data_IF_074930784915
#
_entry.id   IF_074930784915
#
_cell.length_a   1.000
_cell.length_b   1.000
_cell.length_c   1.000
_cell.angle_alpha   90.00
_cell.angle_beta   90.00
_cell.angle_gamma   90.00
#
_symmetry.space_group_name_H-M   'P 1'
#
loop_
_entity.id
_entity.type
_entity.pdbx_description
1 polymer ?
#
# COMPACT_ATOMS: atom_id res chain seq x y z
N UNK A 1 1.14 -2.35 -8.99
CA UNK A 1 0.74 -0.95 -7.65
C UNK A 1 -0.16 -2.33 -6.44
N UNK A 2 -0.52 -1.47 -5.48
CA UNK A 2 -1.44 -2.32 -4.65
C UNK A 2 -1.86 -1.32 -4.02
N UNK A 3 -3.35 -1.48 -3.36
CA UNK A 3 -4.20 -0.80 -2.02
C UNK A 3 -3.68 -1.35 -1.04
N UNK A 4 -3.28 0.29 -0.16
CA UNK A 4 -3.34 -0.60 1.56
C UNK A 4 -4.60 -0.05 1.88
N UNK A 5 -4.84 -1.34 3.39
CA UNK A 5 -5.49 -0.58 4.35
C UNK A 5 -5.09 -0.79 5.47
N UNK A 6 -5.20 0.21 6.15
CA UNK A 6 -4.15 0.21 7.26
C UNK A 6 -5.42 0.43 8.47
N UNK A 7 -5.42 -0.04 9.54
CA UNK A 7 -5.97 0.10 10.75
C UNK A 7 -4.44 0.54 11.57
N UNK A 8 -4.72 1.86 12.14
CA UNK A 8 -3.41 2.42 13.08
C UNK A 8 -4.13 2.95 14.52
N UNK A 9 -3.12 2.22 15.26
CA UNK A 9 -3.82 2.85 16.89
C UNK A 9 -3.43 4.73 16.85
N UNK A 10 -4.28 5.16 17.66
CA UNK A 10 -4.31 6.83 17.29
C UNK A 10 -2.90 7.24 17.44
N UNK A 11 -2.09 6.65 18.24
CA UNK A 11 -0.73 7.25 18.80
C UNK A 11 0.53 7.00 17.38
N UNK A 12 0.38 6.12 16.51
CA UNK A 12 0.71 5.96 15.61
C UNK A 12 0.08 7.02 14.31
N UNK A 13 -1.21 7.06 14.21
CA UNK A 13 -1.58 7.39 12.72
C UNK A 13 -0.49 8.67 12.57
N UNK A 14 -0.38 9.99 13.42
CA UNK A 14 0.74 10.90 12.46
C UNK A 14 1.90 10.71 12.12
N UNK A 15 2.01 9.91 12.61
CA UNK A 15 3.42 9.09 12.20
C UNK A 15 3.51 8.38 10.92
N UNK A 16 2.52 7.60 10.62
CA UNK A 16 2.10 6.12 9.18
C UNK A 16 1.65 7.83 8.50
N UNK A 17 0.70 8.21 8.62
CA UNK A 17 0.28 9.43 7.64
C UNK A 17 1.76 9.70 7.14
N UNK A 18 2.32 10.68 7.97
CA UNK A 18 3.82 11.41 7.40
C UNK A 18 4.85 10.32 6.80
N UNK A 19 4.89 9.37 7.22
CA UNK A 19 5.50 8.05 6.06
C UNK A 19 4.91 8.07 4.89
N UNK A 20 3.49 8.11 4.66
CA UNK A 20 2.82 7.76 3.80
C UNK A 20 2.75 9.05 2.99
N UNK A 21 2.57 10.36 3.28
CA UNK A 21 2.49 11.42 2.52
C UNK A 21 3.48 11.54 1.99
N UNK A 22 4.84 11.04 2.65
CA UNK A 22 6.54 11.98 1.89
C UNK A 22 6.66 10.58 1.20
N UNK A 23 6.15 9.90 0.65
CA UNK A 23 6.57 8.76 -0.46
C UNK A 23 5.76 9.51 -1.57
N UNK A 24 6.65 9.69 -3.31
CA UNK A 24 5.58 10.40 -4.30
C UNK A 24 5.23 9.27 -4.72
N UNK A 25 5.35 8.24 -4.71
CA UNK A 25 4.81 6.75 -4.99
C UNK A 25 3.25 6.07 -4.22
N UNK A 26 3.17 7.21 -3.40
CA UNK A 26 1.76 6.49 -2.44
C UNK A 26 0.99 8.07 -2.93
N UNK A 27 -0.12 7.28 -3.00
CA UNK A 27 -1.38 8.24 -3.83
C UNK A 27 -2.78 7.77 -3.36
N UNK A 28 -3.80 8.68 -3.89
CA UNK A 28 -5.33 8.45 -3.34
C UNK A 28 -5.23 8.22 -1.29
N UNK A 29 -4.14 8.62 -0.87
CA UNK A 29 -4.84 8.77 0.17
C UNK A 29 -5.67 9.46 1.30
N UNK A 30 -6.33 8.39 1.65
CA UNK A 30 -7.72 8.50 2.34
C UNK A 30 -6.97 8.63 4.46
N UNK A 31 -7.83 9.47 4.86
CA UNK A 31 -7.33 8.98 6.32
C UNK A 31 -8.60 9.15 7.16
N UNK A 32 -9.39 8.16 7.84
CA UNK A 32 -10.37 8.49 8.40
C UNK A 32 -10.82 8.01 9.91
N UNK A 33 -10.36 9.19 10.93
CA UNK A 33 -10.02 9.16 12.13
C UNK A 33 -11.37 8.59 13.09
N UNK A 34 -10.81 7.77 13.71
CA UNK A 34 -11.26 7.24 14.62
C UNK A 34 -12.89 5.84 13.95
N UNK A 35 -12.52 5.40 13.09
CA UNK A 35 -13.30 4.52 12.23
C UNK A 35 -13.45 3.48 12.38
N UNK A 36 -12.28 3.14 12.48
CA UNK A 36 -11.40 1.42 12.69
C UNK A 36 -12.05 0.91 13.95
N UNK A 37 -13.07 0.00 14.44
CA UNK A 37 -12.95 -0.53 15.43
C UNK A 37 -12.78 -2.06 15.96
N UNK A 38 -12.58 -2.81 15.07
CA UNK A 38 -11.59 -4.17 15.07
C UNK A 38 -9.86 -4.14 14.63
N UNK A 39 -8.79 -4.00 14.74
CA UNK A 39 -8.70 -3.19 15.98
C UNK A 39 -9.59 -1.60 16.16
N UNK A 40 -9.20 -1.14 16.75
CA UNK A 40 -9.86 0.09 17.67
C UNK A 40 -8.87 0.94 16.66
N UNK A 41 -9.04 2.33 16.25
CA UNK A 41 -8.14 3.05 15.55
C UNK A 41 -8.30 4.06 14.61
N UNK A 42 -7.38 4.42 13.80
CA UNK A 42 -7.77 4.89 12.59
C UNK A 42 -7.72 4.38 11.39
N UNK A 43 -9.03 4.52 10.30
CA UNK A 43 -8.72 3.62 9.38
C UNK A 43 -7.42 4.99 8.15
N UNK A 44 -6.93 3.99 7.27
CA UNK A 44 -6.09 4.83 6.38
C UNK A 44 -5.81 4.20 5.58
N UNK A 45 -6.60 4.60 3.92
CA UNK A 45 -6.01 4.10 3.08
C UNK A 45 -5.08 4.61 1.73
N UNK A 46 -4.80 3.66 0.84
CA UNK A 46 -4.03 4.70 -0.26
C UNK A 46 -3.79 3.50 -1.17
N UNK A 47 -2.87 4.17 -2.32
CA UNK A 47 -2.61 2.80 -3.31
C UNK A 47 -1.12 3.18 -3.20
N UNK A 48 -0.20 2.09 -3.24
CA UNK A 48 1.32 2.46 -3.80
C UNK A 48 1.73 2.21 -4.94
N UNK A 49 2.63 2.33 -5.65
CA UNK A 49 3.01 1.95 -6.36
C UNK A 49 4.19 1.00 -6.30
N UNK A 50 4.31 0.04 -7.16
CA UNK A 50 5.53 -1.38 -7.15
C UNK A 50 6.64 -0.49 -6.67
N UNK A 51 7.13 0.46 -7.37
CA UNK A 51 8.16 0.99 -6.83
C UNK A 51 8.71 1.34 -5.34
N UNK A 52 7.92 2.03 -4.97
CA UNK A 52 7.47 2.42 -3.59
C UNK A 52 7.11 1.53 -2.52
N UNK A 53 6.82 0.17 -2.57
CA UNK A 53 6.46 -0.55 -1.84
C UNK A 53 7.70 -1.07 -0.90
N UNK A 54 8.87 -1.27 -1.75
CA UNK A 54 10.03 -1.96 -1.07
C UNK A 54 10.72 -0.69 0.36
N UNK A 55 9.91 0.95 0.18
CA UNK A 55 10.13 1.72 1.30
C UNK A 55 9.46 1.69 1.92
N UNK A 56 7.99 1.69 1.30
CA UNK A 56 6.67 1.69 2.68
C UNK A 56 6.28 0.61 3.38
N UNK A 57 6.53 -0.35 3.09
CA UNK A 57 6.91 -1.52 3.49
C UNK A 57 6.85 -1.55 4.69
N UNK A 58 8.60 -1.76 4.69
CA UNK A 58 9.16 -1.77 5.54
C UNK A 58 9.11 -0.94 6.52
N UNK A 59 9.02 0.26 6.24
CA UNK A 59 9.07 1.52 7.24
C UNK A 59 7.77 1.22 8.50
N UNK A 60 6.50 0.81 7.41
CA UNK A 60 5.39 0.28 8.37
C UNK A 60 5.60 -0.69 9.57
N UNK A 61 6.26 -1.41 9.13
CA UNK A 61 6.56 -2.68 10.30
C UNK A 61 7.94 -2.10 11.34
N UNK A 62 8.76 -1.19 10.51
CA UNK A 62 9.40 -0.68 11.57
C UNK A 62 8.57 0.19 12.91
N UNK A 63 7.75 1.04 12.41
CA UNK A 63 6.19 1.85 13.03
C UNK A 63 5.67 0.82 14.07
N UNK A 64 5.79 -0.49 13.96
CA UNK A 64 5.24 -1.81 14.39
C UNK A 64 3.30 -1.81 14.12
N UNK A 65 2.79 -0.64 12.97
CA UNK A 65 1.28 -0.72 12.19
C UNK A 65 1.11 -1.58 12.76
N UNK A 66 1.53 -2.91 11.94
CA UNK A 66 1.12 -4.18 11.56
C UNK A 66 0.54 -4.88 12.93
N UNK A 67 1.36 -5.14 13.49
CA UNK A 67 1.86 -5.50 14.96
C UNK A 67 0.45 -4.79 16.03
N UNK A 68 0.67 -3.55 15.87
CA UNK A 68 -0.50 -2.77 17.00
C UNK A 68 -1.73 -2.48 16.49
N UNK A 69 -1.88 -2.54 14.80
CA UNK A 69 -2.94 -2.43 14.40
C UNK A 69 -3.33 -3.31 12.76
N UNK A 70 -3.82 -3.15 11.70
CA UNK A 70 -3.41 -3.90 10.53
C UNK A 70 -3.23 -3.50 9.48
N UNK A 71 -2.90 -4.16 8.46
CA UNK A 71 -2.21 -3.78 7.19
C UNK A 71 -2.96 -4.90 6.34
N UNK A 72 -3.76 -4.49 5.59
CA UNK A 72 -4.15 -5.43 4.71
C UNK A 72 -3.71 -4.85 3.32
N UNK A 73 -3.32 -6.07 2.11
CA UNK A 73 -2.31 -5.39 0.96
C UNK A 73 -3.36 -6.16 -0.02
N UNK A 74 -4.05 -5.61 -0.96
CA UNK A 74 -4.40 -5.87 -1.93
C UNK A 74 -4.41 -5.46 -3.50
N UNK A 75 -4.22 -6.34 -4.09
CA UNK A 75 -3.89 -5.73 -5.75
C UNK A 75 -4.47 -5.18 -6.71
N UNK A 76 -3.80 -4.23 -6.99
CA UNK A 76 -4.78 -2.73 -8.21
C UNK A 76 -4.30 -3.49 -9.38
N UNK A 77 -5.42 -3.73 -10.63
CA UNK A 77 -5.40 -4.30 -11.72
C UNK A 77 -4.95 -2.89 -12.56
N UNK A 78 -6.55 -2.07 -12.15
CA UNK A 78 -6.03 -1.13 -12.91
C UNK A 78 -6.59 0.40 -12.52
N UNK A 79 -5.81 1.30 -12.54
CA UNK A 79 -6.19 2.40 -12.14
C UNK A 79 -5.73 3.78 -13.18
N UNK A 80 -6.84 4.45 -13.12
CA UNK A 80 -6.81 5.65 -14.81
C UNK A 80 -6.46 7.02 -13.87
N UNK A 81 -5.57 7.46 -14.15
CA UNK A 81 -4.67 8.65 -13.53
C UNK A 81 -3.63 9.20 -14.07
N UNK A 82 -3.27 10.57 -13.89
CA UNK A 82 -2.37 11.04 -14.61
C UNK A 82 -0.88 11.20 -14.15
N UNK A 83 -1.29 10.93 -12.39
CA UNK A 83 -0.48 10.80 -12.13
C UNK A 83 0.01 10.13 -11.50
N UNK A 84 -0.54 8.24 -12.07
CA UNK A 84 0.19 7.29 -12.13
C UNK A 84 1.14 6.95 -13.21
N UNK A 85 0.63 7.28 -14.30
CA UNK A 85 1.39 7.37 -15.20
C UNK A 85 2.91 8.03 -14.89
N UNK A 86 2.63 8.86 -14.37
CA UNK A 86 4.07 10.03 -14.04
C UNK A 86 4.90 9.25 -13.53
N UNK A 87 4.38 8.66 -12.33
CA UNK A 87 4.95 7.95 -11.11
C UNK A 87 5.56 6.85 -11.74
N UNK A 88 5.07 6.12 -12.87
CA UNK A 88 5.43 4.74 -13.70
C UNK A 88 6.74 4.97 -14.34
N UNK A 89 6.42 6.19 -14.47
CA UNK A 89 7.71 6.56 -15.65
C UNK A 89 9.20 6.68 -14.54
N UNK A 90 9.25 7.32 -13.38
CA UNK A 90 10.03 7.62 -12.57
C UNK A 90 10.81 5.79 -11.92
N UNK A 91 9.64 5.32 -11.79
CA UNK A 91 9.99 3.81 -11.26
C UNK A 91 10.47 2.70 -11.92
N UNK A 92 10.32 3.26 -13.17
CA UNK A 92 10.68 1.65 -13.96
C UNK A 92 12.19 0.87 -13.66
N UNK A 93 13.34 1.94 -13.34
CA UNK A 93 14.77 0.94 -13.05
C UNK A 93 14.57 0.63 -11.54
N UNK A 94 13.49 1.57 -10.37
CA UNK A 94 13.36 0.42 -8.98
C UNK A 94 12.98 -0.85 -9.00
N UNK A 95 11.64 -1.30 -10.38
CA UNK A 95 11.48 -2.67 -10.29
C UNK A 95 12.28 -3.48 -10.39
N UNK A 96 13.25 -3.22 -11.60
CA UNK A 96 14.36 -4.55 -11.16
C UNK A 96 15.02 -4.73 -10.04
N UNK A 97 14.97 -3.94 -8.79
CA UNK A 97 15.35 -4.36 -8.09
C UNK A 97 14.70 -4.34 -6.24
N UNK A 98 13.24 -4.72 -6.78
CA UNK A 98 12.15 -4.85 -6.05
C UNK A 98 12.24 -6.32 -4.92
N UNK A 99 13.18 -6.54 -4.28
CA UNK A 99 12.85 -7.73 -3.66
C UNK A 99 11.22 -7.89 -2.68
N UNK A 100 11.06 -6.72 -1.97
CA UNK A 100 9.74 -6.75 -1.30
C UNK A 100 8.85 -6.52 -2.32
N UNK A 101 8.54 -6.05 -3.22
CA UNK A 101 7.61 -6.50 -3.94
C UNK A 101 7.80 -7.25 -4.70
N UNK A 102 8.40 -8.42 -5.03
CA UNK A 102 8.53 -9.64 -5.62
C UNK A 102 7.63 -10.51 -4.67
N UNK A 103 7.97 -10.66 -3.00
CA UNK A 103 7.15 -11.44 -2.33
C UNK A 103 6.17 -10.99 -2.36
N UNK A 104 5.59 -9.94 -2.01
CA UNK A 104 4.57 -8.94 -1.44
C UNK A 104 3.62 -9.93 -3.55
N UNK A 105 4.14 -9.59 -4.60
CA UNK A 105 3.30 -10.84 -5.40
C UNK A 105 3.10 -12.13 -5.46
N UNK A 106 4.39 -12.43 -5.12
CA UNK A 106 4.24 -14.03 -4.97
C UNK A 106 3.30 -14.73 -4.25
N UNK A 107 3.08 -13.95 -3.03
CA UNK A 107 2.24 -14.36 -2.17
C UNK A 107 0.54 -13.64 -2.74
N UNK A 108 0.22 -12.74 -3.35
CA UNK A 108 -0.87 -12.86 -3.61
C UNK A 108 -1.05 -13.87 -5.26
N UNK A 109 0.25 -14.41 -5.81
CA UNK A 109 -0.23 -15.22 -6.43
C UNK A 109 -0.42 -16.38 -6.15
N UNK A 110 0.13 -16.80 -5.07
CA UNK A 110 0.16 -17.49 -4.17
C UNK A 110 -1.43 -18.15 -3.96
N UNK A 111 -1.76 -16.88 -3.46
CA UNK A 111 -3.45 -17.21 -3.01
C UNK A 111 -4.16 -17.10 -4.27
N UNK A 112 -3.80 -17.16 -5.09
CA UNK A 112 -3.97 -16.89 -6.26
C UNK A 112 -5.36 -17.50 -7.38
N UNK A 113 -6.37 -16.99 -6.46
CA UNK A 113 -7.42 -16.49 -7.40
C UNK A 113 -7.91 -16.16 -8.84
N UNK A 114 -6.98 -15.14 -8.92
CA UNK A 114 -6.80 -13.82 -10.04
C UNK A 114 -6.69 -14.65 -11.25
N UNK A 115 -7.28 -14.17 -12.35
CA UNK A 115 -7.15 -14.24 -13.80
C UNK A 115 -7.41 -13.36 -14.19
N UNK A 116 -6.35 -12.93 -15.36
CA UNK A 116 -6.97 -11.65 -16.18
C UNK A 116 -7.81 -11.36 -16.56
N UNK A 117 -8.62 -12.46 -16.70
CA UNK A 117 -10.37 -12.31 -17.46
C UNK A 117 -11.25 -11.91 -15.96
N UNK A 118 -11.31 -11.89 -14.42
CA UNK A 118 -11.37 -11.63 -13.60
C UNK A 118 -11.72 -10.20 -13.89
N UNK A 119 -10.88 -9.36 -14.32
CA UNK A 119 -10.67 -8.31 -14.41
C UNK A 119 -11.13 -7.46 -15.43
N UNK A 120 -11.58 -7.83 -16.25
CA UNK A 120 -11.54 -7.33 -17.93
C UNK A 120 -13.65 -6.81 -17.95
N UNK A 121 -14.09 -6.84 -17.05
CA UNK A 121 -15.60 -6.16 -17.23
C UNK A 121 -16.01 -5.14 -16.41
#
# INVERSE_FOLDING_TARGET
MIHLRVVSPADLTEKTVALLAGDPGVLNLVVLPGRARNPDGDAIECDVMSGSANTVLPNLRRLQVDRRGSIVIEPVELAISGRVADIETQQLGALANAPVWEEVEARIRAEGTYSPSFFLF
#
